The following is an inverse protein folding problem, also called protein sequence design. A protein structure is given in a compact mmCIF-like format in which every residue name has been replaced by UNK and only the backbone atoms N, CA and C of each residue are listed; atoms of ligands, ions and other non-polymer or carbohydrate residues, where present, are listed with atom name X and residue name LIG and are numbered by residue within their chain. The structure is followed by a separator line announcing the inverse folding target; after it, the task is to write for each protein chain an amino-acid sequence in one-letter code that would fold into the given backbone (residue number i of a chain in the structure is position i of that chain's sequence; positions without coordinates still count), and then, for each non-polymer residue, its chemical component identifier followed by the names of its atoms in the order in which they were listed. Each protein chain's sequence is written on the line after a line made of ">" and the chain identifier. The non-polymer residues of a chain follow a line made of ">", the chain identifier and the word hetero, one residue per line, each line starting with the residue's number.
data_IF_283511149151
#
_entry.id   IF_283511149151
#
_cell.length_a   1.000
_cell.length_b   1.000
_cell.length_c   1.000
_cell.angle_alpha   90.00
_cell.angle_beta   90.00
_cell.angle_gamma   90.00
#
_symmetry.space_group_name_H-M   'P 1'
#
loop_
_entity.id
_entity.type
_entity.pdbx_description
1 polymer ?
#
# COMPACT_ATOMS: atom_id res chain seq x y z
N UNK A 1 -27.50 -20.64 14.76
CA UNK A 1 -26.41 -20.48 13.49
C UNK A 1 -26.15 -18.74 13.44
N UNK A 2 -27.66 -18.13 13.46
CA UNK A 2 -28.00 -16.67 12.94
C UNK A 2 -26.74 -15.77 13.85
N UNK A 3 -26.98 -16.20 15.40
CA UNK A 3 -26.43 -15.30 16.80
C UNK A 3 -24.15 -15.25 16.05
N UNK A 4 -23.99 -16.62 15.75
CA UNK A 4 -22.94 -16.43 15.63
C UNK A 4 -22.11 -15.92 14.26
N UNK A 5 -23.19 -15.70 12.76
CA UNK A 5 -22.90 -15.34 11.65
C UNK A 5 -22.58 -13.50 12.07
N UNK A 6 -23.23 -13.28 12.93
CA UNK A 6 -23.70 -11.77 13.69
C UNK A 6 -22.42 -11.27 14.11
N UNK A 7 -21.53 -12.05 14.99
CA UNK A 7 -20.67 -11.70 16.00
C UNK A 7 -19.35 -11.83 14.60
N UNK A 8 -19.34 -12.53 13.31
CA UNK A 8 -18.17 -13.39 12.89
C UNK A 8 -18.29 -11.52 11.67
N UNK A 9 -19.64 -11.15 11.47
CA UNK A 9 -19.38 -9.63 10.65
C UNK A 9 -18.80 -8.56 11.41
N UNK A 10 -19.36 -9.00 12.36
CA UNK A 10 -18.46 -7.45 13.65
C UNK A 10 -16.92 -7.48 14.26
N UNK A 11 -16.36 -8.48 13.75
CA UNK A 11 -14.87 -8.70 13.84
C UNK A 11 -14.09 -8.23 12.94
N UNK A 12 -14.93 -8.04 11.43
CA UNK A 12 -14.26 -7.11 10.19
C UNK A 12 -14.25 -5.11 10.21
N UNK A 13 -13.27 -5.14 10.75
CA UNK A 13 -12.45 -4.09 10.89
C UNK A 13 -13.17 -3.06 9.72
N UNK A 14 -14.05 -2.14 10.07
CA UNK A 14 -14.55 -1.13 9.21
C UNK A 14 -13.27 -0.34 8.33
N UNK A 15 -13.54 -0.20 6.71
CA UNK A 15 -12.42 0.19 6.23
C UNK A 15 -10.88 -0.14 6.14
N UNK A 16 -10.95 -1.95 6.40
CA UNK A 16 -9.75 -2.39 5.58
C UNK A 16 -9.77 -3.21 4.96
N UNK A 17 -8.75 -3.74 3.93
CA UNK A 17 -8.95 -4.71 3.00
C UNK A 17 -9.19 -6.04 3.94
N UNK A 18 -10.25 -6.44 3.26
CA UNK A 18 -10.67 -8.11 3.47
C UNK A 18 -10.39 -8.86 2.82
N UNK A 19 -10.25 -10.37 3.38
CA UNK A 19 -9.81 -11.30 1.68
C UNK A 19 -10.76 -11.38 0.82
N UNK A 20 -12.08 -10.65 1.05
CA UNK A 20 -13.35 -10.80 -0.48
C UNK A 20 -12.83 -9.79 -0.85
N UNK A 21 -12.11 -8.63 -0.42
CA UNK A 21 -11.74 -7.27 -1.46
C UNK A 21 -10.86 -7.66 -2.24
N UNK A 22 -11.32 -7.77 -3.35
CA UNK A 22 -10.21 -8.59 -4.66
C UNK A 22 -10.34 -7.61 -5.97
N UNK A 23 -11.21 -6.41 -5.65
CA UNK A 23 -11.22 -5.23 -6.53
C UNK A 23 -9.81 -4.93 -7.49
N UNK A 24 -9.68 -4.95 -8.51
CA UNK A 24 -8.57 -4.00 -9.08
C UNK A 24 -8.12 -2.69 -8.46
N UNK A 25 -7.08 -2.65 -8.90
CA UNK A 25 -6.30 -1.32 -8.04
C UNK A 25 -6.87 0.00 -8.92
N UNK A 26 -7.58 1.02 -8.68
CA UNK A 26 -8.63 2.02 -8.81
C UNK A 26 -7.48 3.01 -8.99
N UNK A 27 -6.77 3.34 -10.31
CA UNK A 27 -5.63 4.72 -10.28
C UNK A 27 -6.59 6.02 -10.36
N UNK A 28 -8.12 5.87 -10.04
CA UNK A 28 -8.80 7.37 -9.95
C UNK A 28 -8.88 7.88 -8.62
N UNK A 29 -8.30 6.49 -7.54
CA UNK A 29 -8.77 6.63 -6.20
C UNK A 29 -7.52 7.33 -6.06
N UNK A 30 -7.09 8.20 -4.96
CA UNK A 30 -5.22 9.14 -4.75
C UNK A 30 -5.05 8.21 -4.29
N UNK A 31 -5.47 7.79 -2.94
CA UNK A 31 -4.68 6.23 -1.97
C UNK A 31 -3.73 5.39 -2.91
N UNK A 32 -4.88 4.69 -3.67
CA UNK A 32 -4.44 4.23 -4.47
C UNK A 32 -2.73 4.16 -5.15
N UNK A 33 -3.55 5.29 -6.31
CA UNK A 33 -2.28 5.89 -6.80
C UNK A 33 -0.75 6.24 -6.34
N UNK A 34 -1.05 7.04 -4.77
CA UNK A 34 0.26 7.29 -4.12
C UNK A 34 0.82 5.56 -3.70
N UNK A 35 -0.12 4.89 -3.34
CA UNK A 35 0.61 3.79 -2.49
C UNK A 35 1.13 2.92 -3.81
N UNK A 36 0.21 2.40 -4.83
CA UNK A 36 1.16 1.49 -5.32
C UNK A 36 1.86 1.82 -6.53
N UNK A 37 1.69 3.52 -7.41
CA UNK A 37 2.67 4.01 -8.25
C UNK A 37 3.48 5.03 -7.67
N UNK A 38 3.39 6.12 -7.27
CA UNK A 38 4.10 7.34 -6.12
C UNK A 38 5.00 6.06 -5.57
N UNK A 39 5.09 6.07 -4.71
CA UNK A 39 5.50 5.32 -3.36
C UNK A 39 6.55 4.52 -4.07
N UNK A 40 6.58 3.68 -4.93
CA UNK A 40 7.68 2.68 -5.36
C UNK A 40 9.06 3.31 -6.19
N UNK A 41 8.14 4.65 -6.66
CA UNK A 41 8.73 5.42 -8.01
C UNK A 41 9.89 6.09 -6.88
N UNK A 42 9.47 6.81 -5.91
CA UNK A 42 10.20 7.20 -4.56
C UNK A 42 11.05 6.69 -4.20
N UNK A 43 10.87 5.35 -3.79
CA UNK A 43 11.55 4.42 -3.32
C UNK A 43 12.96 4.08 -4.26
N UNK A 44 12.53 4.25 -5.36
CA UNK A 44 13.98 3.72 -7.02
C UNK A 44 14.60 5.19 -6.71
N UNK A 45 14.10 6.20 -6.96
CA UNK A 45 14.34 7.29 -6.98
C UNK A 45 15.48 7.89 -5.80
N UNK A 46 14.87 7.96 -4.20
CA UNK A 46 15.67 7.58 -2.90
C UNK A 46 16.88 6.91 -3.21
N UNK A 47 16.61 5.62 -3.50
CA UNK A 47 17.80 4.90 -3.56
C UNK A 47 19.30 4.92 -4.77
N UNK A 48 18.61 5.36 -6.09
CA UNK A 48 19.47 6.14 -6.68
C UNK A 48 20.50 7.07 -6.50
N UNK A 49 19.59 8.07 -5.77
CA UNK A 49 20.14 9.96 -5.27
C UNK A 49 20.80 9.28 -4.14
N UNK A 50 20.69 8.22 -2.81
CA UNK A 50 21.59 7.84 -2.41
C UNK A 50 22.65 7.20 -2.46
N UNK A 51 22.91 6.27 -3.45
CA UNK A 51 23.48 5.59 -4.22
C UNK A 51 24.79 6.17 -4.49
N UNK A 52 23.98 7.29 -5.35
CA UNK A 52 25.38 8.35 -6.20
C UNK A 52 25.65 9.17 -4.78
N UNK A 53 25.44 9.63 -3.68
CA UNK A 53 26.18 10.37 -3.02
C UNK A 53 27.00 9.73 -1.76
N UNK A 54 26.81 8.38 -2.43
CA UNK A 54 27.58 7.74 -1.42
C UNK A 54 29.01 7.38 -2.30
N UNK A 55 29.32 7.09 -3.45
CA UNK A 55 30.07 6.83 -4.18
C UNK A 55 31.15 8.55 -4.27
N UNK A 56 30.73 9.98 -4.11
CA UNK A 56 30.74 10.70 -4.44
C UNK A 56 31.75 11.33 -3.08
N UNK A 57 32.04 10.72 -2.33
CA UNK A 57 32.66 10.98 -0.65
C UNK A 57 33.74 9.74 -0.54
N UNK A 58 34.26 9.43 -1.28
CA UNK A 58 35.28 8.70 -2.03
C UNK A 58 37.01 9.03 -2.75
N UNK A 59 36.77 10.47 -2.97
CA UNK A 59 37.84 10.95 -3.18
C UNK A 59 37.91 12.22 -2.20
#
# INVERSE_FOLDING_TARGET
>A
MLIKLFFAILQLPPGTQNPDDNLPVDFKDPFDLIVYVILPVLLIAGYIIWKRKRNNHKD
#
